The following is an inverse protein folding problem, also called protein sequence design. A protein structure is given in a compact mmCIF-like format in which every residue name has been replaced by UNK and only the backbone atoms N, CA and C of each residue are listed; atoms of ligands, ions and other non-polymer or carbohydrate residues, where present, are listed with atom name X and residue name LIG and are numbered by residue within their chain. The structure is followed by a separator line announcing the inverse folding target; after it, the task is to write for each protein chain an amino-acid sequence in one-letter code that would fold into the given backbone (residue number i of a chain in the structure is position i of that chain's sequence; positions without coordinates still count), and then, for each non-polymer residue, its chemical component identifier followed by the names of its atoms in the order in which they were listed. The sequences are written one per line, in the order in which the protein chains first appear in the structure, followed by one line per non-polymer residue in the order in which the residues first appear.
data_IF_504017806114
#
_entry.id   IF_504017806114
#
_cell.length_a   1.000
_cell.length_b   1.000
_cell.length_c   1.000
_cell.angle_alpha   90.00
_cell.angle_beta   90.00
_cell.angle_gamma   90.00
#
_symmetry.space_group_name_H-M   'P 1'
#
loop_
_entity.id
_entity.type
_entity.pdbx_description
1 polymer ?
#
# COMPACT_ATOMS: atom_id res chain seq x y z
N UNK A 1 -29.49 10.80 67.96
CA UNK A 1 -28.63 9.93 67.19
C UNK A 1 -28.23 10.25 65.23
N UNK A 2 -29.30 10.07 64.47
CA UNK A 2 -29.62 10.15 63.51
C UNK A 2 -28.54 11.18 62.44
N UNK A 3 -27.95 12.33 63.44
CA UNK A 3 -27.76 13.30 62.46
C UNK A 3 -25.52 13.29 62.06
N UNK A 4 -25.38 12.58 63.38
CA UNK A 4 -23.97 12.18 62.73
C UNK A 4 -23.73 11.22 61.61
N UNK A 5 -24.31 10.14 61.19
CA UNK A 5 -24.58 8.86 60.60
C UNK A 5 -24.76 9.84 59.20
N UNK A 6 -26.12 10.85 59.12
CA UNK A 6 -26.21 11.84 57.58
C UNK A 6 -25.11 12.32 57.47
N UNK A 7 -24.52 12.96 58.40
CA UNK A 7 -22.78 13.82 58.04
C UNK A 7 -21.91 12.90 57.55
N UNK A 8 -21.85 11.90 57.81
CA UNK A 8 -20.70 11.02 57.29
C UNK A 8 -21.40 10.60 56.75
N UNK A 9 -22.16 10.05 56.07
CA UNK A 9 -22.53 9.68 55.02
C UNK A 9 -22.53 10.64 53.63
N UNK A 10 -22.97 12.22 54.05
CA UNK A 10 -22.81 13.17 52.86
C UNK A 10 -21.46 13.35 52.90
N UNK A 11 -20.26 13.36 53.86
CA UNK A 11 -19.20 13.43 53.41
C UNK A 11 -18.29 12.19 52.41
N UNK A 12 -18.23 10.92 52.91
CA UNK A 12 -18.46 9.72 52.01
C UNK A 12 -18.86 10.17 50.07
N UNK A 13 -19.75 10.22 50.35
CA UNK A 13 -20.95 10.42 49.08
C UNK A 13 -19.95 11.79 48.44
N UNK A 14 -19.79 13.04 49.09
CA UNK A 14 -18.84 13.74 48.50
C UNK A 14 -17.49 13.33 48.12
N UNK A 15 -16.97 12.63 48.47
CA UNK A 15 -15.78 12.28 48.44
C UNK A 15 -15.93 11.14 47.09
N UNK A 16 -16.30 10.34 47.53
CA UNK A 16 -17.09 9.52 45.97
C UNK A 16 -16.93 10.27 44.95
N UNK A 17 -18.30 11.30 44.49
CA UNK A 17 -18.30 12.38 43.40
C UNK A 17 -17.20 13.09 43.25
N UNK A 18 -15.92 13.68 44.17
CA UNK A 18 -14.67 13.69 43.41
C UNK A 18 -14.20 13.37 43.03
N UNK A 19 -14.24 11.65 43.37
CA UNK A 19 -13.25 11.09 43.04
C UNK A 19 -13.66 10.54 41.40
N UNK A 20 -15.00 10.41 41.17
CA UNK A 20 -15.78 10.40 39.84
C UNK A 20 -15.08 11.40 39.28
N UNK A 21 -15.50 12.89 39.56
CA UNK A 21 -15.22 14.16 38.38
C UNK A 21 -13.97 13.91 38.38
N UNK A 22 -12.97 13.10 38.72
CA UNK A 22 -11.20 13.76 38.62
C UNK A 22 -10.98 12.15 37.78
N UNK A 23 -12.03 10.72 37.48
CA UNK A 23 -11.52 10.00 36.81
C UNK A 23 -11.92 10.61 35.22
N UNK A 24 -13.49 11.26 35.67
CA UNK A 24 -13.89 11.70 34.18
C UNK A 24 -13.31 12.65 33.80
N UNK A 25 -12.38 14.00 34.34
CA UNK A 25 -11.53 14.61 33.87
C UNK A 25 -10.55 13.73 32.78
N UNK A 26 -9.83 12.53 33.06
CA UNK A 26 -8.63 11.93 32.79
C UNK A 26 -9.33 11.04 31.65
N UNK A 27 -11.04 10.70 31.97
CA UNK A 27 -11.13 10.10 30.50
C UNK A 27 -11.51 11.09 29.30
N UNK A 28 -11.94 12.21 29.79
CA UNK A 28 -12.07 12.99 28.74
C UNK A 28 -10.73 13.62 28.01
N UNK A 29 -9.51 13.55 28.54
CA UNK A 29 -8.46 13.89 28.42
C UNK A 29 -7.94 12.59 27.49
N UNK A 30 -8.41 11.04 27.77
CA UNK A 30 -7.59 10.36 26.96
C UNK A 30 -8.58 10.23 25.99
N UNK A 31 -9.79 10.38 25.89
CA UNK A 31 -11.19 10.64 24.65
C UNK A 31 -10.03 11.96 23.44
N UNK A 32 -9.79 12.72 24.42
CA UNK A 32 -9.10 13.79 22.91
C UNK A 32 -8.17 13.51 22.57
N UNK A 33 -7.42 12.33 23.41
CA UNK A 33 -6.10 11.80 22.58
C UNK A 33 -6.31 10.38 21.69
N UNK A 34 -7.76 9.86 21.86
CA UNK A 34 -7.76 8.69 21.09
C UNK A 34 -8.55 9.62 19.99
N UNK A 35 -9.46 10.61 19.68
CA UNK A 35 -9.53 11.59 18.77
C UNK A 35 -8.19 12.07 17.62
N UNK A 36 -7.33 12.55 18.30
CA UNK A 36 -5.94 12.89 17.75
C UNK A 36 -5.38 11.48 16.91
N UNK A 37 -5.21 10.92 17.74
CA UNK A 37 -4.64 9.11 17.60
C UNK A 37 -5.37 8.97 16.59
N UNK A 38 -7.21 9.18 16.17
CA UNK A 38 -7.94 8.56 14.72
C UNK A 38 -7.22 9.47 13.93
N UNK A 39 -7.76 10.09 13.55
CA UNK A 39 -7.39 11.23 12.99
C UNK A 39 -5.48 11.17 12.48
N UNK A 40 -4.88 10.78 13.03
CA UNK A 40 -3.40 10.44 12.32
C UNK A 40 -3.59 9.12 11.59
N UNK A 41 -3.74 8.42 12.54
CA UNK A 41 -4.40 7.25 11.20
C UNK A 41 -5.37 7.21 10.29
N UNK A 42 -5.91 7.57 10.32
CA UNK A 42 -7.25 7.80 8.82
C UNK A 42 -6.25 8.85 7.95
N UNK A 43 -5.15 9.38 8.21
CA UNK A 43 -4.40 10.34 7.38
C UNK A 43 -3.30 9.33 6.85
N UNK A 44 -2.79 8.11 7.76
CA UNK A 44 -1.62 7.47 7.43
C UNK A 44 -2.16 6.42 6.21
N UNK A 45 -3.59 5.94 6.81
CA UNK A 45 -4.33 5.25 5.49
C UNK A 45 -4.32 5.54 4.42
N UNK A 46 -5.11 6.88 4.04
CA UNK A 46 -5.14 7.77 2.52
C UNK A 46 -3.61 7.75 2.29
N UNK A 47 -3.06 8.06 3.00
CA UNK A 47 -1.24 8.30 2.06
C UNK A 47 -0.35 6.82 1.70
N UNK A 48 -0.83 5.38 2.46
CA UNK A 48 -0.67 4.45 2.17
C UNK A 48 -1.03 3.91 0.49
N UNK A 49 -2.57 3.96 0.77
CA UNK A 49 -3.63 3.40 -0.14
C UNK A 49 -3.16 4.59 -1.67
N UNK A 50 -3.10 5.83 -1.37
CA UNK A 50 -1.70 6.42 -2.51
C UNK A 50 -1.14 6.01 -2.95
N UNK A 51 -0.02 5.98 -2.05
CA UNK A 51 1.19 4.69 -2.31
C UNK A 51 1.14 3.57 -3.11
N UNK A 52 -0.03 2.53 -2.64
CA UNK A 52 -0.24 1.56 -2.87
C UNK A 52 -0.56 1.49 -4.73
N UNK A 53 -1.23 2.51 -5.19
CA UNK A 53 -2.30 2.84 -5.78
C UNK A 53 -0.28 3.31 -7.19
N UNK A 54 0.05 3.91 -6.51
CA UNK A 54 1.23 4.41 -7.53
C UNK A 54 1.98 3.55 -7.91
N UNK A 55 2.70 2.43 -6.61
CA UNK A 55 3.23 1.22 -6.89
C UNK A 55 2.52 0.33 -8.00
N UNK A 56 1.17 0.21 -8.03
CA UNK A 56 0.42 -0.65 -8.74
C UNK A 56 0.35 -0.30 -10.63
N UNK A 57 0.31 1.60 -10.72
CA UNK A 57 0.45 2.19 -11.55
C UNK A 57 2.35 1.63 -12.39
N UNK A 58 3.49 1.55 -11.51
CA UNK A 58 4.65 1.52 -11.73
C UNK A 58 4.69 0.01 -12.30
N UNK A 59 3.73 -0.82 -11.38
CA UNK A 59 4.50 -2.43 -11.84
C UNK A 59 3.66 -2.86 -13.21
N UNK A 60 2.32 -2.19 -13.47
CA UNK A 60 1.94 -1.89 -14.85
C UNK A 60 2.86 -1.56 -15.88
N UNK A 61 2.92 -0.30 -15.96
CA UNK A 61 4.18 -0.01 -16.74
C UNK A 61 5.20 -1.21 -17.23
N UNK A 62 5.96 -1.68 -16.08
CA UNK A 62 6.63 -2.69 -16.02
C UNK A 62 6.18 -3.69 -16.45
N UNK A 63 5.13 -4.32 -16.39
CA UNK A 63 4.81 -5.71 -17.13
C UNK A 63 4.50 -5.26 -18.80
N UNK A 64 4.01 -3.72 -18.99
CA UNK A 64 3.58 -3.19 -20.43
C UNK A 64 5.00 -3.83 -21.23
N UNK A 65 5.95 -3.03 -20.59
CA UNK A 65 7.02 -2.72 -21.52
C UNK A 65 7.99 -4.36 -21.28
N UNK A 66 7.90 -5.15 -20.23
CA UNK A 66 8.60 -6.42 -20.35
C UNK A 66 7.74 -7.21 -21.73
N UNK A 67 6.34 -7.15 -21.56
CA UNK A 67 5.57 -7.73 -22.84
C UNK A 67 5.21 -6.93 -23.94
N UNK A 68 5.87 -6.06 -24.53
CA UNK A 68 6.47 -5.21 -25.65
C UNK A 68 7.78 -5.76 -25.75
N UNK A 69 8.94 -6.37 -25.12
CA UNK A 69 10.21 -6.81 -25.24
C UNK A 69 9.96 -8.04 -25.66
N UNK A 70 9.55 -8.91 -24.91
CA UNK A 70 8.81 -10.34 -25.58
C UNK A 70 8.62 -10.43 -26.97
N UNK A 71 7.63 -9.85 -27.10
CA UNK A 71 7.19 -9.47 -28.41
C UNK A 71 8.12 -8.96 -29.29
N UNK A 72 8.46 -8.25 -28.85
CA UNK A 72 10.03 -8.07 -30.23
C UNK A 72 10.82 -9.14 -30.58
N UNK A 73 11.28 -9.76 -29.17
CA UNK A 73 12.24 -11.21 -29.91
C UNK A 73 11.39 -12.19 -30.22
N UNK A 74 10.34 -12.38 -29.94
CA UNK A 74 9.77 -13.33 -30.89
C UNK A 74 9.65 -13.30 -32.56
N UNK A 75 9.30 -12.07 -32.58
CA UNK A 75 8.84 -11.53 -34.12
C UNK A 75 10.50 -11.52 -34.64
N UNK A 76 11.65 -10.97 -33.97
CA UNK A 76 13.15 -11.21 -34.70
C UNK A 76 13.20 -12.88 -34.79
N UNK A 77 13.32 -13.46 -33.55
CA UNK A 77 13.44 -14.66 -33.77
C UNK A 77 12.69 -15.41 -35.21
N UNK A 78 11.60 -15.08 -35.33
CA UNK A 78 10.62 -15.73 -36.72
C UNK A 78 11.46 -15.32 -37.63
N UNK A 79 11.12 -13.92 -37.92
CA UNK A 79 12.25 -13.18 -38.88
C UNK A 79 13.75 -14.43 -39.45
N UNK A 80 14.15 -14.32 -38.41
CA UNK A 80 15.86 -15.29 -38.59
C UNK A 80 15.23 -16.63 -39.18
N UNK A 81 13.60 -17.66 -38.10
CA UNK A 81 13.91 -18.73 -39.14
C UNK A 81 13.51 -18.40 -40.16
N UNK A 82 12.79 -17.58 -40.84
CA UNK A 82 12.48 -17.48 -42.34
C UNK A 82 13.98 -16.89 -43.30
N UNK A 83 14.57 -16.12 -42.61
CA UNK A 83 16.27 -15.93 -43.33
C UNK A 83 16.76 -17.32 -43.60
N UNK A 84 16.71 -18.21 -42.36
CA UNK A 84 17.29 -19.70 -42.13
C UNK A 84 16.96 -20.56 -43.22
N UNK A 85 15.16 -20.36 -43.54
CA UNK A 85 14.46 -21.28 -44.24
C UNK A 85 14.75 -20.90 -46.20
N UNK A 86 14.89 -19.41 -46.36
CA UNK A 86 15.48 -19.08 -47.45
C UNK A 86 17.07 -19.35 -47.94
N UNK A 87 18.03 -19.55 -47.09
CA UNK A 87 18.90 -19.82 -47.20
C UNK A 87 18.91 -21.47 -47.57
N UNK A 88 18.41 -22.01 -47.10
CA UNK A 88 18.44 -23.43 -47.51
C UNK A 88 17.50 -23.47 -48.33
N UNK A 89 16.74 -22.93 -49.26
CA UNK A 89 16.02 -23.13 -50.49
C UNK A 89 17.00 -22.55 -51.56
N UNK A 90 17.90 -22.23 -51.23
CA UNK A 90 18.86 -21.06 -52.70
C UNK A 90 19.53 -22.48 -53.39
N UNK A 91 19.02 -22.87 -54.84
CA UNK A 91 19.88 -24.11 -55.23
C UNK A 91 20.95 -23.33 -56.60
N UNK A 92 20.54 -22.25 -56.71
CA UNK A 92 21.38 -20.95 -57.69
C UNK A 92 21.96 -19.98 -56.98
N UNK A 93 23.51 -19.68 -56.92
CA UNK A 93 23.89 -18.64 -56.16
C UNK A 93 23.80 -17.44 -57.18
N UNK A 94 23.06 -16.55 -56.76
CA UNK A 94 22.82 -15.00 -56.93
C UNK A 94 23.26 -14.20 -55.27
N UNK A 95 25.08 -14.50 -55.85
CA UNK A 95 25.82 -13.29 -55.04
C UNK A 95 25.21 -12.19 -54.14
N UNK A 96 24.32 -11.37 -55.00
CA UNK A 96 23.59 -10.18 -54.68
C UNK A 96 22.53 -10.51 -53.39
N UNK A 97 21.59 -11.49 -53.66
CA UNK A 97 20.74 -12.34 -53.31
C UNK A 97 21.51 -12.54 -51.29
N UNK A 98 22.39 -13.14 -51.62
CA UNK A 98 23.43 -14.15 -50.49
C UNK A 98 23.78 -12.96 -49.66
N UNK A 99 24.08 -11.76 -50.14
CA UNK A 99 24.68 -10.47 -49.81
C UNK A 99 23.47 -9.77 -49.04
N UNK A 100 22.65 -9.80 -49.36
CA UNK A 100 21.46 -8.97 -48.79
C UNK A 100 20.51 -9.66 -47.49
N UNK A 101 20.82 -11.20 -47.48
CA UNK A 101 20.43 -11.93 -46.47
C UNK A 101 21.03 -12.13 -45.15
N UNK A 102 22.60 -11.95 -46.16
CA UNK A 102 23.68 -11.70 -44.68
C UNK A 102 23.58 -10.50 -44.26
N UNK A 103 22.94 -9.15 -44.57
CA UNK A 103 23.13 -8.27 -44.09
C UNK A 103 21.58 -8.28 -43.28
N UNK A 104 20.74 -8.85 -43.62
CA UNK A 104 19.33 -9.04 -42.70
C UNK A 104 19.70 -9.54 -41.43
N UNK A 105 20.18 -10.88 -42.02
CA UNK A 105 20.69 -11.61 -40.56
C UNK A 105 21.58 -10.94 -39.13
N UNK A 106 22.63 -10.33 -40.33
CA UNK A 106 23.48 -9.34 -39.21
C UNK A 106 22.30 -8.27 -38.54
N UNK A 107 21.83 -7.88 -39.17
CA UNK A 107 20.80 -6.68 -38.34
C UNK A 107 20.48 -7.00 -37.16
N UNK A 108 19.41 -8.25 -37.45
CA UNK A 108 19.00 -8.86 -36.63
C UNK A 108 19.46 -9.32 -35.47
N UNK A 109 20.65 -9.84 -35.65
CA UNK A 109 21.74 -10.36 -34.90
C UNK A 109 22.09 -9.50 -33.62
N UNK A 110 22.22 -8.16 -34.48
CA UNK A 110 22.87 -6.87 -33.51
C UNK A 110 21.39 -6.34 -32.99
N UNK A 111 20.10 -6.58 -33.29
CA UNK A 111 18.68 -6.20 -32.72
C UNK A 111 18.78 -6.90 -31.51
N UNK A 112 19.22 -8.29 -31.55
CA UNK A 112 19.02 -8.78 -30.38
C UNK A 112 20.40 -9.19 -29.94
N UNK A 113 21.77 -8.57 -29.76
CA UNK A 113 22.99 -8.10 -29.03
C UNK A 113 23.08 -7.13 -27.91
N UNK A 114 22.21 -5.91 -29.37
CA UNK A 114 22.75 -4.49 -29.03
C UNK A 114 21.59 -4.32 -27.22
N UNK A 115 20.14 -4.97 -27.91
CA UNK A 115 19.24 -4.96 -26.88
C UNK A 115 20.15 -5.60 -25.63
N UNK A 116 20.37 -5.36 -24.64
CA UNK A 116 20.59 -6.09 -23.51
C UNK A 116 19.23 -6.72 -22.62
N UNK A 117 18.73 -7.48 -23.75
CA UNK A 117 16.85 -7.79 -23.49
C UNK A 117 16.96 -8.80 -22.77
N UNK A 118 17.64 -9.73 -22.77
CA UNK A 118 17.70 -11.01 -21.58
C UNK A 118 17.93 -10.10 -20.09
N UNK A 119 18.83 -9.75 -20.23
CA UNK A 119 19.11 -8.73 -18.99
C UNK A 119 18.05 -7.56 -18.77
N UNK A 120 17.33 -6.92 -19.47
CA UNK A 120 15.87 -5.92 -19.15
C UNK A 120 15.15 -6.56 -18.75
N UNK A 121 14.67 -7.84 -19.46
CA UNK A 121 13.54 -8.87 -19.32
C UNK A 121 14.17 -8.93 -17.33
N UNK A 122 15.14 -9.70 -17.65
CA UNK A 122 15.39 -10.13 -16.07
C UNK A 122 15.13 -8.82 -14.88
N UNK A 123 16.01 -7.79 -15.31
CA UNK A 123 15.62 -6.58 -14.25
C UNK A 123 14.14 -6.38 -14.15
N UNK A 124 13.45 -6.16 -15.33
CA UNK A 124 12.36 -5.87 -15.30
C UNK A 124 11.24 -6.56 -14.63
N UNK A 125 11.79 -8.24 -14.56
CA UNK A 125 11.07 -9.20 -13.69
C UNK A 125 10.98 -9.13 -12.30
N UNK A 126 12.74 -8.73 -12.38
CA UNK A 126 12.97 -8.41 -10.70
C UNK A 126 12.30 -7.47 -10.02
N UNK A 127 12.53 -6.17 -10.72
CA UNK A 127 11.53 -4.77 -10.56
C UNK A 127 10.60 -5.41 -9.85
N UNK A 128 9.10 -5.82 -10.73
CA UNK A 128 8.04 -6.28 -10.79
C UNK A 128 7.34 -7.57 -9.07
N UNK A 129 8.92 -8.19 -8.98
CA UNK A 129 8.60 -9.04 -7.95
C UNK A 129 8.99 -7.99 -6.93
N UNK A 130 9.24 -7.31 -6.60
CA UNK A 130 10.14 -6.35 -6.04
C UNK A 130 8.73 -5.13 -5.39
N UNK A 131 7.97 -4.69 -6.72
CA UNK A 131 6.95 -4.11 -5.74
C UNK A 131 5.64 -5.04 -5.64
N UNK A 132 5.60 -6.19 -6.16
CA UNK A 132 4.58 -7.10 -5.84
C UNK A 132 4.65 -7.32 -4.07
N UNK A 133 5.76 -7.65 -3.42
CA UNK A 133 6.18 -7.69 -2.10
C UNK A 133 5.76 -6.24 -1.72
N UNK A 134 6.30 -5.15 -2.11
CA UNK A 134 5.82 -3.90 -1.83
C UNK A 134 4.47 -3.50 -1.38
N UNK A 135 3.49 -4.03 -2.41
CA UNK A 135 1.86 -4.20 -2.46
C UNK A 135 1.81 -5.42 -1.68
N UNK A 136 2.01 -6.43 -0.89
CA UNK A 136 1.50 -7.08 -0.09
C UNK A 136 1.70 -6.93 1.26
N UNK A 137 2.81 -5.60 1.39
CA UNK A 137 2.78 -4.73 2.77
C UNK A 137 2.09 -3.47 2.88
N UNK A 138 1.77 -3.33 1.92
CA UNK A 138 1.29 -1.92 2.13
C UNK A 138 -0.10 -2.59 2.30
N UNK A 139 -1.34 -3.66 1.43
CA UNK A 139 -2.13 -4.78 1.80
C UNK A 139 -1.97 -4.92 3.47
N UNK A 140 -1.08 -5.52 4.14
CA UNK A 140 -0.84 -5.84 5.39
C UNK A 140 -1.13 -4.47 6.45
N UNK A 141 -0.44 -3.14 5.74
CA UNK A 141 -0.23 -1.96 6.90
C UNK A 141 -1.56 -1.44 6.49
N UNK A 142 -2.37 -1.34 5.14
CA UNK A 142 -3.70 -0.51 5.20
C UNK A 142 -4.68 -1.73 6.04
N UNK A 143 -4.62 -3.17 5.95
CA UNK A 143 -5.43 -4.05 7.14
C UNK A 143 -5.29 -3.81 8.75
N UNK A 144 -3.76 -3.47 9.23
CA UNK A 144 -3.92 -3.21 10.47
C UNK A 144 -3.95 -1.77 10.57
N UNK A 145 -3.97 -0.71 9.78
CA UNK A 145 -4.39 0.95 10.33
C UNK A 145 -5.70 0.81 10.31
N UNK A 146 -6.36 -0.05 9.26
CA UNK A 146 -8.09 0.02 9.28
C UNK A 146 -8.49 -0.98 10.83
N UNK A 147 -7.92 -1.81 11.05
CA UNK A 147 -8.06 -2.31 12.71
C UNK A 147 -8.15 -1.51 13.87
N UNK A 148 -7.10 -0.86 13.63
CA UNK A 148 -7.08 -0.05 14.64
C UNK A 148 -7.72 1.36 14.29
N UNK A 149 -8.19 1.90 13.47
CA UNK A 149 -8.96 2.69 13.57
C UNK A 149 -10.44 2.07 13.71
N UNK A 150 -11.35 1.00 13.47
CA UNK A 150 -12.41 0.69 14.18
C UNK A 150 -11.92 0.31 15.72
N UNK A 151 -11.25 -0.20 16.05
CA UNK A 151 -11.01 -0.06 17.64
C UNK A 151 -11.31 1.46 18.15
N UNK A 152 -10.46 2.25 17.51
CA UNK A 152 -11.06 3.51 17.80
C UNK A 152 -12.24 3.71 17.86
N UNK A 153 -12.75 4.05 16.71
CA UNK A 153 -14.27 4.11 16.87
C UNK A 153 -15.01 3.76 17.65
N UNK A 154 -14.81 2.64 17.95
CA UNK A 154 -15.46 1.64 19.28
C UNK A 154 -15.40 2.57 20.19
N UNK A 155 -14.13 2.92 20.41
CA UNK A 155 -14.04 3.74 22.27
C UNK A 155 -14.49 4.63 22.03
N UNK A 156 -14.04 5.69 21.00
CA UNK A 156 -15.37 6.82 21.06
C UNK A 156 -16.88 6.91 21.19
N UNK A 157 -16.93 5.60 20.18
CA UNK A 157 -18.75 5.40 20.48
C UNK A 157 -19.29 5.19 22.17
N UNK A 158 -18.46 4.29 22.59
CA UNK A 158 -18.68 4.26 24.07
C UNK A 158 -18.40 4.87 24.89
N UNK A 159 -18.23 6.25 24.44
CA UNK A 159 -17.74 7.31 25.48
C UNK A 159 -18.93 8.48 25.85
N UNK A 160 -19.55 8.21 27.11
CA UNK A 160 -20.42 9.26 27.72
C UNK A 160 -20.53 10.68 27.27
N UNK A 161 -21.46 10.81 26.24
CA UNK A 161 -22.13 12.24 25.84
C UNK A 161 -22.44 13.02 27.20
N UNK A 162 -21.76 14.56 27.33
CA UNK A 162 -22.43 15.21 28.89
C UNK A 162 -21.15 15.52 29.26
N UNK A 163 -21.60 17.16 30.01
CA UNK A 163 -20.67 17.55 30.73
C UNK A 163 -20.90 17.37 31.72
N UNK A 164 -20.28 16.35 32.46
CA UNK A 164 -20.51 15.22 34.10
C UNK A 164 -19.55 15.99 34.91
N UNK A 165 -19.16 16.84 35.13
CA UNK A 165 -18.32 18.37 36.27
C UNK A 165 -19.42 18.69 36.91
N UNK A 166 -20.90 18.79 36.65
CA UNK A 166 -21.35 19.66 37.43
C UNK A 166 -21.85 19.13 39.12
N UNK A 167 -20.81 19.93 39.83
CA UNK A 167 -21.43 19.78 41.26
C UNK A 167 -22.60 20.20 41.73
N UNK A 168 -23.06 19.21 42.15
CA UNK A 168 -24.40 19.87 43.11
C UNK A 168 -24.44 20.49 43.92
N UNK A 169 -24.30 21.88 43.59
CA UNK A 169 -24.85 22.68 45.10
C UNK A 169 -25.96 22.80 45.72
N UNK A 170 -26.20 22.10 46.70
CA UNK A 170 -27.39 22.70 47.59
C UNK A 170 -26.88 23.23 48.46
N UNK A 171 -27.87 24.44 48.83
CA UNK A 171 -27.57 25.48 50.05
C UNK A 171 -28.53 24.86 50.97
N UNK A 172 -28.10 25.31 52.15
CA UNK A 172 -28.55 24.41 53.52
C UNK A 172 -29.80 24.83 53.79
#
# INVERSE_FOLDING_TARGET
QDSAAVKEEAGRLFSESMALNDNMAKMQEELLAGEEMLAAKQADAMRDMDMATNVTIQAQSAEDKARKARNTVRETLKRIKQLLEQLDTLQDIDGEKLAELEKELKANQDRMANEELADKIKQLEDAGAQQDRALQNYERDIGTILADIKNLEDIRDALPQGCFNAASIENP
#
